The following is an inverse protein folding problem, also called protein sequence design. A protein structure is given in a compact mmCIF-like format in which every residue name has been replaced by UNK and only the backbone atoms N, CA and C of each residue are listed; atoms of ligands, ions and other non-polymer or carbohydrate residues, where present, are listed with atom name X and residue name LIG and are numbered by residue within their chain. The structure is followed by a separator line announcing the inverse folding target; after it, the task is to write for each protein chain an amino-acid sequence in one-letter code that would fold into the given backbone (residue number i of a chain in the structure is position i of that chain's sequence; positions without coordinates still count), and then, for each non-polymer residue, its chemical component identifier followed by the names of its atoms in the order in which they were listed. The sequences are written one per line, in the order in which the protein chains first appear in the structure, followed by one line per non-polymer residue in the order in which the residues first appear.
data_IF_360392266380
#
_entry.id   IF_360392266380
#
_cell.length_a   1.000
_cell.length_b   1.000
_cell.length_c   1.000
_cell.angle_alpha   90.00
_cell.angle_beta   90.00
_cell.angle_gamma   90.00
#
_symmetry.space_group_name_H-M   'P 1'
#
loop_
_entity.id
_entity.type
_entity.pdbx_description
1 polymer ?
#
# COMPACT_ATOMS: atom_id res chain seq x y z
N UNK A 1 -20.24 19.59 2.43
CA UNK A 1 -19.15 18.81 2.30
C UNK A 1 -18.49 18.35 0.84
N UNK A 2 -17.22 19.19 -0.05
CA UNK A 2 -16.98 18.55 -0.86
C UNK A 2 -15.58 17.43 -0.60
N UNK A 3 -15.83 16.35 -1.26
CA UNK A 3 -14.50 14.94 -1.11
C UNK A 3 -13.73 15.79 -2.16
N UNK A 4 -12.32 15.87 -2.17
CA UNK A 4 -11.71 15.77 -3.12
C UNK A 4 -10.91 14.56 -3.10
N UNK A 5 -10.75 13.88 -4.14
CA UNK A 5 -10.08 12.72 -4.57
C UNK A 5 -8.74 12.53 -5.31
N UNK A 6 -7.79 12.22 -4.10
CA UNK A 6 -6.40 12.55 -4.60
C UNK A 6 -6.07 11.04 -4.30
N UNK A 7 -4.81 11.00 -5.64
CA UNK A 7 -4.08 9.38 -5.82
C UNK A 7 -3.28 9.65 -5.45
N UNK A 8 -1.82 8.56 -4.47
CA UNK A 8 -0.90 8.71 -4.09
C UNK A 8 -0.39 7.06 -4.14
N UNK A 9 0.75 7.07 -4.94
CA UNK A 9 1.33 5.85 -4.42
C UNK A 9 1.89 5.48 -3.22
N UNK A 10 2.30 4.26 -2.47
CA UNK A 10 2.62 3.73 -0.98
C UNK A 10 3.95 4.59 -0.75
N UNK A 11 4.81 4.66 -1.82
CA UNK A 11 5.83 5.57 -2.05
C UNK A 11 5.62 6.74 -1.70
N UNK A 12 4.93 7.41 -1.89
CA UNK A 12 4.91 8.93 -1.78
C UNK A 12 3.77 9.16 -0.34
N UNK A 13 3.04 8.22 -0.41
CA UNK A 13 2.16 8.18 1.34
C UNK A 13 3.13 8.42 2.28
N UNK A 14 3.78 7.70 2.26
CA UNK A 14 4.79 6.91 3.41
C UNK A 14 6.20 8.03 3.21
N UNK A 15 6.75 8.71 2.37
CA UNK A 15 7.44 10.15 2.50
C UNK A 15 6.40 11.03 3.18
N UNK A 16 4.96 11.36 2.72
CA UNK A 16 4.30 12.10 3.40
C UNK A 16 3.93 11.98 4.75
N UNK A 17 3.83 10.95 5.51
CA UNK A 17 4.08 10.08 6.89
C UNK A 17 5.35 10.90 7.65
N UNK A 18 6.50 10.20 6.69
CA UNK A 18 7.38 10.46 7.11
C UNK A 18 7.96 12.33 7.16
N UNK A 19 7.06 13.21 7.02
CA UNK A 19 7.93 14.73 6.65
C UNK A 19 6.55 15.22 7.60
N UNK A 20 5.48 14.37 8.01
CA UNK A 20 4.62 15.01 8.86
C UNK A 20 3.49 15.78 8.00
N UNK A 21 3.33 15.36 6.86
CA UNK A 21 2.17 15.99 5.44
C UNK A 21 0.95 15.31 5.92
N UNK A 22 1.48 13.93 6.34
CA UNK A 22 0.28 13.11 6.96
C UNK A 22 -0.05 12.65 8.40
N UNK A 23 -1.21 13.06 9.20
CA UNK A 23 -0.69 12.96 10.43
C UNK A 23 -2.02 11.87 11.07
N UNK A 24 -1.67 11.29 12.01
CA UNK A 24 -3.06 10.04 12.67
C UNK A 24 -3.31 10.84 13.84
N UNK A 25 -3.40 11.91 14.56
CA UNK A 25 -3.87 12.53 15.76
C UNK A 25 -4.77 13.30 15.92
N UNK A 26 -6.17 12.92 14.96
CA UNK A 26 -7.23 13.63 14.83
C UNK A 26 -7.93 13.41 15.91
N UNK A 27 -9.01 14.40 17.07
CA UNK A 27 -9.22 14.13 18.05
C UNK A 27 -10.31 13.40 17.69
N UNK A 28 -10.95 13.06 16.47
CA UNK A 28 -12.15 12.85 16.32
C UNK A 28 -11.95 11.12 15.89
N UNK A 29 -10.81 10.88 15.64
CA UNK A 29 -10.64 9.11 15.41
C UNK A 29 -10.74 8.29 16.48
N UNK A 30 -11.34 7.63 16.12
CA UNK A 30 -11.53 6.15 17.49
C UNK A 30 -10.18 5.69 17.44
N UNK A 31 -9.89 5.40 19.06
CA UNK A 31 -8.63 4.56 19.20
C UNK A 31 -8.33 3.29 18.23
N UNK A 32 -7.19 2.94 17.49
CA UNK A 32 -7.13 1.65 16.68
C UNK A 32 -7.20 0.43 17.37
N UNK A 33 -7.94 -0.17 16.84
CA UNK A 33 -7.51 -2.05 17.42
C UNK A 33 -5.90 -1.97 17.02
N UNK A 34 -5.24 -2.35 17.85
CA UNK A 34 -3.72 -2.86 17.36
C UNK A 34 -4.07 -4.02 16.66
N UNK A 35 -3.47 -4.33 15.24
CA UNK A 35 -3.50 -5.16 14.83
C UNK A 35 -1.95 -5.84 14.77
N UNK A 36 -2.81 -7.61 15.34
CA UNK A 36 -1.63 -8.65 15.11
C UNK A 36 -0.85 -8.94 13.88
N UNK A 37 0.03 -9.79 13.62
CA UNK A 37 1.17 -9.82 12.66
C UNK A 37 0.52 -10.92 11.58
N UNK A 38 -0.59 -11.32 11.81
CA UNK A 38 -1.09 -11.76 10.63
C UNK A 38 -2.02 -10.98 9.66
N UNK A 39 -3.15 -10.16 10.47
CA UNK A 39 -3.55 -8.61 10.28
C UNK A 39 -2.91 -7.93 9.27
N UNK A 40 -1.79 -7.85 9.66
CA UNK A 40 -0.51 -6.28 9.06
C UNK A 40 -0.16 -7.27 8.11
N UNK A 41 0.32 -8.39 7.84
CA UNK A 41 0.81 -9.61 6.98
C UNK A 41 -0.63 -9.86 5.36
N UNK A 42 -1.62 -9.80 6.16
CA UNK A 42 -2.57 -10.36 5.19
C UNK A 42 -2.96 -8.85 4.25
N UNK A 43 -2.77 -7.63 4.75
CA UNK A 43 -2.52 -6.73 3.89
C UNK A 43 -1.60 -6.24 3.08
N UNK A 44 -0.52 -6.34 3.30
CA UNK A 44 0.66 -6.34 2.61
C UNK A 44 0.50 -7.24 1.58
N UNK A 45 0.42 -8.86 1.59
CA UNK A 45 -0.45 -9.77 0.57
C UNK A 45 -1.07 -9.27 -0.13
N UNK A 46 -1.82 -8.81 0.14
CA UNK A 46 -2.73 -8.37 -0.29
C UNK A 46 -2.55 -7.23 -1.28
N UNK A 47 -1.64 -6.55 -0.64
CA UNK A 47 -0.95 -5.40 -1.90
C UNK A 47 -0.56 -6.04 -3.01
N UNK A 48 0.43 -6.85 -2.60
CA UNK A 48 1.49 -7.64 -3.54
C UNK A 48 0.58 -8.44 -4.63
N UNK A 49 -0.55 -9.12 -4.32
CA UNK A 49 -1.12 -9.62 -5.32
C UNK A 49 -2.03 -9.52 -6.09
N UNK A 50 -2.01 -7.81 -5.83
CA UNK A 50 -2.72 -6.78 -6.69
C UNK A 50 -4.26 -6.54 -6.36
N UNK A 51 -4.82 -7.08 -5.07
CA UNK A 51 -5.80 -6.73 -4.40
C UNK A 51 -6.28 -5.61 -4.25
N UNK A 52 -7.61 -5.14 -4.62
CA UNK A 52 -7.60 -3.24 -3.82
C UNK A 52 -7.66 -3.32 -2.28
N UNK A 53 -7.30 -2.19 -1.99
CA UNK A 53 -7.35 -1.74 -1.01
C UNK A 53 -8.39 -0.55 -0.71
N UNK A 54 -8.76 -0.66 0.74
CA UNK A 54 -10.05 0.23 0.73
C UNK A 54 -9.72 1.77 0.95
N UNK A 55 -10.27 2.53 0.71
CA UNK A 55 -10.33 3.61 0.49
C UNK A 55 -9.92 4.24 1.80
N UNK A 56 -9.08 5.73 1.84
CA UNK A 56 -8.83 6.05 3.10
C UNK A 56 -9.28 7.36 2.94
N UNK A 57 -9.43 7.77 4.06
CA UNK A 57 -10.32 9.56 4.10
C UNK A 57 -9.55 9.98 5.38
N UNK A 58 -9.16 11.56 4.69
CA UNK A 58 -8.43 12.59 5.66
C UNK A 58 -8.48 13.84 6.10
N UNK A 59 -8.36 14.43 6.46
CA UNK A 59 -8.84 15.95 6.32
C UNK A 59 -7.88 16.73 6.52
N UNK A 60 -8.09 17.92 5.70
CA UNK A 60 -7.08 19.32 5.94
C UNK A 60 -7.07 19.10 7.09
N UNK A 61 -5.72 20.27 7.41
CA UNK A 61 -5.48 20.83 8.72
C UNK A 61 -4.81 21.72 8.18
N UNK A 62 -4.65 23.53 8.53
CA UNK A 62 -4.26 24.10 8.20
C UNK A 62 -3.36 24.72 9.34
N UNK A 63 -2.33 25.01 9.98
CA UNK A 63 -1.73 25.38 10.84
C UNK A 63 -0.55 26.82 10.41
N UNK A 64 -1.16 28.19 10.62
CA UNK A 64 0.12 28.99 9.83
C UNK A 64 -0.18 29.12 7.96
N UNK A 65 1.16 28.50 7.40
CA UNK A 65 1.05 28.53 5.99
C UNK A 65 1.91 26.97 5.95
N UNK A 66 1.27 26.56 7.09
CA UNK A 66 1.52 24.87 7.17
C UNK A 66 0.11 23.85 6.35
N UNK A 67 -0.13 23.35 5.71
CA UNK A 67 -0.71 22.39 5.15
C UNK A 67 -0.70 21.18 5.37
N UNK A 68 -1.39 20.23 6.29
CA UNK A 68 -1.59 18.94 6.70
C UNK A 68 -2.60 18.06 6.25
N UNK A 69 -2.48 16.45 6.10
CA UNK A 69 -3.60 15.83 6.20
C UNK A 69 -3.80 14.97 7.54
N UNK A 70 -4.54 15.23 8.26
CA UNK A 70 -4.96 14.11 8.95
C UNK A 70 -5.87 13.15 9.14
N UNK A 71 -5.61 11.87 9.51
CA UNK A 71 -6.17 10.54 8.50
C UNK A 71 -7.31 10.64 9.29
N UNK A 72 -8.57 10.45 9.23
CA UNK A 72 -9.89 10.04 9.11
C UNK A 72 -10.03 8.42 9.96
N UNK A 73 -9.68 7.80 8.89
CA UNK A 73 -10.33 6.72 8.44
C UNK A 73 -8.79 5.73 7.97
N UNK A 74 -8.46 4.56 8.13
CA UNK A 74 -7.71 4.04 7.57
C UNK A 74 -6.12 4.16 8.29
N UNK A 75 -6.11 4.42 9.27
CA UNK A 75 -4.96 4.53 10.07
C UNK A 75 -3.79 2.94 10.30
N UNK A 76 -4.75 2.22 10.40
CA UNK A 76 -4.14 1.10 10.89
C UNK A 76 -3.24 0.37 9.60
N UNK A 77 -3.97 0.81 8.42
CA UNK A 77 -3.84 0.21 6.94
C UNK A 77 -2.30 1.22 6.92
N UNK A 78 -2.53 2.67 6.82
CA UNK A 78 -1.41 3.43 6.45
C UNK A 78 0.04 3.13 7.41
N UNK A 79 -0.19 3.13 8.73
CA UNK A 79 0.56 2.89 10.02
C UNK A 79 1.69 1.20 9.20
N UNK A 80 0.87 0.75 9.04
CA UNK A 80 1.08 -1.02 8.60
C UNK A 80 1.84 -0.87 7.48
N UNK A 81 1.49 -0.47 6.82
CA UNK A 81 2.46 -0.26 5.61
C UNK A 81 3.37 0.63 5.58
N UNK A 82 3.92 2.27 6.29
CA UNK A 82 5.01 2.87 6.59
C UNK A 82 5.72 2.02 7.56
N UNK A 83 5.42 0.88 8.23
CA UNK A 83 6.49 0.37 9.30
C UNK A 83 7.16 -0.94 8.40
N UNK A 84 6.28 -1.43 7.44
CA UNK A 84 6.77 -2.24 6.68
C UNK A 84 7.68 -2.04 6.39
N UNK A 85 7.53 -1.09 5.23
CA UNK A 85 8.57 -0.53 4.13
C UNK A 85 9.99 0.39 4.69
N UNK A 86 9.65 0.24 6.18
CA UNK A 86 10.87 1.11 6.86
C UNK A 86 11.50 -0.90 8.02
N UNK A 87 11.02 -1.58 7.56
CA UNK A 87 11.52 -3.06 8.01
C UNK A 87 11.13 -3.11 9.38
N UNK A 88 10.00 -2.58 9.95
CA UNK A 88 9.58 -2.33 11.27
C UNK A 88 9.28 -3.50 11.96
N UNK A 89 8.55 -4.59 10.72
CA UNK A 89 8.42 -6.21 11.08
C UNK A 89 8.63 -7.09 10.12
N UNK A 90 8.18 -8.88 10.01
CA UNK A 90 8.16 -9.65 9.33
C UNK A 90 7.06 -9.69 9.40
N UNK A 91 6.70 -10.24 7.82
CA UNK A 91 5.46 -11.21 7.60
C UNK A 91 5.24 -12.19 8.41
N UNK A 92 4.01 -12.65 8.18
CA UNK A 92 3.90 -14.39 9.14
C UNK A 92 4.59 -15.19 8.44
N UNK A 93 4.81 -16.32 9.11
CA UNK A 93 5.53 -17.52 8.02
C UNK A 93 4.86 -18.11 7.84
N UNK A 94 3.06 -17.86 7.90
CA UNK A 94 2.06 -18.54 7.21
C UNK A 94 2.35 -17.79 5.94
N UNK A 95 2.33 -17.12 5.57
CA UNK A 95 2.35 -15.97 3.83
C UNK A 95 2.98 -17.19 2.75
N UNK A 96 1.66 -17.42 2.11
CA UNK A 96 1.87 -18.28 0.90
C UNK A 96 2.72 -17.49 0.08
N UNK A 97 3.34 -17.56 -1.01
CA UNK A 97 4.25 -17.28 -1.97
C UNK A 97 3.72 -16.01 -2.62
N UNK A 98 4.23 -15.40 -3.68
CA UNK A 98 2.92 -14.53 -4.84
C UNK A 98 3.72 -15.00 -5.71
N UNK A 99 2.51 -15.49 -6.78
CA UNK A 99 2.66 -15.49 -7.97
C UNK A 99 2.80 -14.66 -9.28
N UNK A 100 3.28 -14.62 -10.17
CA UNK A 100 3.80 -13.83 -11.49
C UNK A 100 3.39 -14.40 -12.54
N UNK A 101 2.34 -14.42 -13.53
CA UNK A 101 2.75 -14.93 -14.47
C UNK A 101 3.56 -13.94 -15.71
N UNK A 102 4.07 -14.57 -16.08
CA UNK A 102 5.49 -13.56 -17.09
C UNK A 102 5.48 -14.37 -18.81
N UNK A 103 5.77 -13.77 -19.71
CA UNK A 103 5.49 -14.44 -21.02
C UNK A 103 7.05 -14.27 -21.22
N UNK A 104 7.80 -15.11 -21.94
CA UNK A 104 8.61 -14.62 -22.68
C UNK A 104 8.87 -16.06 -23.88
N UNK A 105 9.70 -15.46 -24.78
CA UNK A 105 10.00 -15.98 -26.43
C UNK A 105 10.71 -16.77 -26.20
N UNK A 106 9.94 -17.74 -26.64
CA UNK A 106 11.42 -19.54 -26.84
C UNK A 106 11.08 -19.55 -28.46
N UNK A 107 12.54 -20.30 -28.81
CA UNK A 107 12.78 -20.24 -30.50
C UNK A 107 12.49 -21.83 -30.54
N UNK A 108 12.04 -22.51 -31.37
CA UNK A 108 11.77 -24.13 -31.27
C UNK A 108 12.83 -24.76 -31.82
N UNK A 109 13.09 -25.74 -32.55
CA UNK A 109 13.98 -26.65 -33.12
C UNK A 109 13.84 -26.06 -34.42
N UNK A 110 12.98 -25.93 -34.69
CA UNK A 110 12.78 -25.12 -36.43
C UNK A 110 13.03 -24.02 -36.55
N UNK A 111 13.71 -22.78 -35.28
CA UNK A 111 13.88 -21.67 -35.65
C UNK A 111 12.75 -20.66 -35.50
N UNK A 112 11.45 -21.26 -35.17
CA UNK A 112 10.02 -20.89 -34.85
C UNK A 112 9.80 -19.64 -33.38
N UNK A 113 9.49 -18.29 -33.39
CA UNK A 113 9.65 -17.76 -31.82
C UNK A 113 8.02 -18.05 -31.76
N UNK A 114 7.50 -18.51 -30.63
CA UNK A 114 6.30 -18.65 -29.28
C UNK A 114 6.56 -17.91 -28.48
N UNK A 115 5.23 -17.22 -28.40
CA UNK A 115 5.01 -16.72 -26.70
C UNK A 115 5.09 -18.09 -25.80
N UNK A 116 5.59 -18.34 -24.93
CA UNK A 116 4.86 -19.15 -23.39
C UNK A 116 5.26 -18.40 -22.33
N UNK A 117 3.98 -18.91 -21.69
CA UNK A 117 3.36 -18.43 -20.26
C UNK A 117 4.04 -19.04 -18.98
N UNK A 118 5.34 -18.91 -18.30
CA UNK A 118 5.84 -19.21 -17.33
C UNK A 118 5.01 -18.39 -15.96
N UNK A 119 5.05 -19.03 -14.87
CA UNK A 119 4.39 -18.66 -13.43
C UNK A 119 5.87 -18.75 -12.69
N UNK A 120 6.33 -17.67 -11.93
CA UNK A 120 7.47 -17.31 -11.17
C UNK A 120 6.53 -17.11 -9.72
N UNK A 121 7.48 -17.81 -8.91
CA UNK A 121 7.18 -17.76 -7.19
C UNK A 121 7.98 -16.75 -6.44
N UNK A 122 7.47 -16.00 -5.80
CA UNK A 122 8.46 -14.98 -4.76
C UNK A 122 7.94 -15.29 -3.18
N UNK A 123 8.82 -15.92 -2.74
CA UNK A 123 8.98 -16.49 -1.34
C UNK A 123 8.16 -14.67 -0.39
N UNK A 124 7.57 -14.94 0.39
CA UNK A 124 7.58 -13.52 1.41
C UNK A 124 7.27 -13.93 2.64
N UNK A 125 6.80 -15.53 2.69
CA UNK A 125 7.19 -15.55 4.48
C UNK A 125 8.08 -15.51 5.32
N UNK A 126 7.77 -15.04 6.49
CA UNK A 126 8.96 -14.31 7.36
C UNK A 126 10.13 -13.30 7.32
N UNK A 127 9.46 -12.50 6.05
CA UNK A 127 10.70 -11.80 5.16
C UNK A 127 10.12 -10.01 5.85
N UNK A 128 11.54 -9.34 5.94
CA UNK A 128 11.54 -7.69 5.84
C UNK A 128 11.03 -7.09 4.94
N UNK A 129 10.55 -5.88 4.46
CA UNK A 129 10.42 -5.49 3.17
C UNK A 129 11.86 -5.93 2.56
N UNK A 130 12.95 -5.13 2.95
CA UNK A 130 14.01 -5.51 2.82
C UNK A 130 14.77 -6.63 2.01
N UNK A 131 14.25 -7.80 2.66
CA UNK A 131 14.45 -9.10 2.02
C UNK A 131 13.70 -9.45 0.77
N UNK A 132 12.53 -8.84 0.46
CA UNK A 132 11.92 -8.91 -0.95
C UNK A 132 12.47 -9.12 -1.97
N UNK A 133 12.12 -10.05 -2.80
CA UNK A 133 12.54 -9.64 -4.13
C UNK A 133 12.39 -7.88 -4.65
N UNK A 134 13.42 -7.44 -5.77
CA UNK A 134 12.96 -6.70 -6.46
C UNK A 134 11.78 -6.18 -6.72
N UNK A 135 10.91 -6.80 -7.67
CA UNK A 135 9.81 -6.94 -8.37
C UNK A 135 8.93 -6.42 -7.25
N UNK A 136 8.77 -7.32 -5.85
CA UNK A 136 7.75 -6.95 -5.00
C UNK A 136 8.04 -5.94 -4.17
N UNK A 137 9.32 -5.15 -3.80
CA UNK A 137 9.44 -4.31 -3.40
C UNK A 137 8.83 -3.19 -4.21
N UNK A 138 9.13 -3.24 -5.87
CA UNK A 138 8.65 -2.04 -6.55
C UNK A 138 7.27 -1.70 -6.88
N UNK A 139 6.74 -2.91 -6.64
CA UNK A 139 5.00 -3.43 -6.59
C UNK A 139 4.45 -2.72 -5.38
N UNK A 140 5.20 -2.72 -4.24
CA UNK A 140 4.77 -2.44 -3.03
C UNK A 140 4.93 -1.21 -3.12
N UNK A 141 5.63 -0.05 -3.44
CA UNK A 141 6.36 1.18 -3.47
C UNK A 141 5.32 2.10 -4.76
N UNK A 142 5.22 1.28 -6.18
CA UNK A 142 4.35 1.47 -6.97
C UNK A 142 2.63 1.36 -6.70
N UNK A 143 2.28 0.47 -6.05
CA UNK A 143 0.94 0.39 -5.63
C UNK A 143 0.23 1.53 -4.80
N UNK A 144 -0.96 1.60 -5.64
CA UNK A 144 -1.97 2.76 -5.22
C UNK A 144 -3.11 1.90 -4.94
N UNK A 145 -3.76 1.46 -4.18
CA UNK A 145 -5.01 1.09 -3.73
C UNK A 145 -6.03 0.33 -4.68
N UNK A 146 -7.49 0.38 -4.59
CA UNK A 146 -8.41 -0.36 -5.47
C UNK A 146 -7.99 -0.25 -7.62
N UNK A 147 -8.49 -1.01 -7.91
CA UNK A 147 -7.64 -1.42 -9.22
C UNK A 147 -6.31 -0.89 -9.24
N UNK A 148 -5.04 -1.14 -8.45
CA UNK A 148 -3.98 -0.60 -8.31
C UNK A 148 -4.29 1.23 -8.25
N UNK A 149 -4.88 1.74 -7.04
CA UNK A 149 -5.29 2.86 -7.06
C UNK A 149 -5.81 3.87 -5.57
N UNK A 150 -4.84 3.70 -4.57
CA UNK A 150 -4.93 4.03 -3.34
C UNK A 150 -5.71 5.71 -3.55
N UNK A 151 -7.17 5.74 -2.85
CA UNK A 151 -7.67 7.02 -3.41
C UNK A 151 -7.52 7.29 -1.66
N UNK A 152 -6.49 8.58 -1.66
CA UNK A 152 -6.48 8.77 -0.71
C UNK A 152 -7.92 10.38 -0.38
N UNK A 153 -9.22 10.29 -0.11
CA UNK A 153 -10.32 11.29 0.10
C UNK A 153 -9.65 12.18 1.41
N UNK A 154 -9.50 13.51 0.68
CA UNK A 154 -9.35 14.27 1.57
C UNK A 154 -11.00 14.69 1.85
N UNK A 155 -11.78 15.41 2.76
CA UNK A 155 -12.58 15.69 3.21
C UNK A 155 -12.31 16.32 3.66
N UNK A 156 -12.93 17.73 2.72
CA UNK A 156 -12.66 19.39 3.28
C UNK A 156 -14.15 19.90 3.61
N UNK A 157 -14.06 20.33 5.14
CA UNK A 157 -14.90 20.95 5.83
C UNK A 157 -15.88 21.42 5.12
N UNK A 158 -16.36 20.95 4.25
CA UNK A 158 -17.25 22.04 3.77
C UNK A 158 -18.74 22.04 4.59
N UNK A 159 -18.84 23.25 5.02
CA UNK A 159 -20.21 23.11 6.04
C UNK A 159 -21.24 23.51 4.65
N UNK A 160 -22.11 22.60 4.04
CA UNK A 160 -22.94 23.26 3.07
C UNK A 160 -24.23 23.83 4.01
N UNK A 161 -24.22 25.24 3.61
CA UNK A 161 -25.86 25.34 4.24
C UNK A 161 -27.03 24.91 3.17
#
# INVERSE_FOLDING_TARGET
MQTIEKRYTLRNINKSIGNGDIVFNHPMQRKPEQWDIEQKSLLIDSILASFAVPQMYAMPMIEGDFESFSVLDGKQRLTTIYEYMKNGFKLSKEMLPINRKKNRIVTDENGQRRKESVIEEYEIAGKYFSELDEYLREKLKDAYGASQRPVLRSKTAEIRS
#
